data_IF_670720237662
#
_entry.id   IF_670720237662
#
_cell.length_a   1.000
_cell.length_b   1.000
_cell.length_c   1.000
_cell.angle_alpha   90.00
_cell.angle_beta   90.00
_cell.angle_gamma   90.00
#
_symmetry.space_group_name_H-M   'P 1'
#
loop_
_entity.id
_entity.type
_entity.pdbx_description
1 polymer ?
#
# COMPACT_ATOMS: atom_id res chain seq x y z
N UNK A 1 -6.59 10.25 16.65
CA UNK A 1 -7.19 9.79 15.18
C UNK A 1 -6.33 10.58 13.68
N UNK A 2 -5.61 10.12 12.74
CA UNK A 2 -4.91 11.25 11.73
C UNK A 2 -6.24 11.86 11.06
N UNK A 3 -5.02 12.78 9.98
CA UNK A 3 -5.86 14.03 9.17
C UNK A 3 -6.33 13.25 8.13
N UNK A 4 -7.46 13.39 7.23
CA UNK A 4 -7.75 12.89 5.98
C UNK A 4 -6.84 12.92 4.97
N UNK A 5 -6.28 13.60 4.80
CA UNK A 5 -4.90 13.98 3.91
C UNK A 5 -3.62 12.79 4.25
N UNK A 6 -3.84 11.93 5.57
CA UNK A 6 -2.73 11.36 5.94
C UNK A 6 -3.50 9.92 5.86
N UNK A 7 -5.16 9.71 5.98
CA UNK A 7 -5.48 8.48 5.39
C UNK A 7 -5.97 8.50 4.16
N UNK A 8 -5.33 9.21 2.93
CA UNK A 8 -5.62 9.35 1.61
C UNK A 8 -4.28 8.85 1.30
N UNK A 9 -3.26 9.38 1.46
CA UNK A 9 -1.55 8.78 2.02
C UNK A 9 -1.52 7.66 1.23
N UNK A 10 -1.69 7.12 2.63
CA UNK A 10 -2.15 5.54 3.55
C UNK A 10 -2.25 4.62 2.27
N UNK A 11 -3.04 5.08 1.85
CA UNK A 11 -4.22 4.58 0.43
C UNK A 11 -3.68 4.71 -0.12
N UNK A 12 -3.45 5.43 -1.13
CA UNK A 12 -2.31 5.55 -2.55
C UNK A 12 -0.93 4.99 -2.19
N UNK A 13 -0.49 4.76 -1.06
CA UNK A 13 0.67 3.48 -0.55
C UNK A 13 0.58 2.20 -1.49
N UNK A 14 -1.04 1.92 -1.31
CA UNK A 14 -1.47 0.34 -1.61
C UNK A 14 -1.16 0.47 -3.31
N UNK A 15 -0.94 1.33 -3.75
CA UNK A 15 -1.05 1.14 -5.58
C UNK A 15 0.89 0.98 -6.02
N UNK A 16 1.80 1.07 -5.15
CA UNK A 16 2.53 0.97 -5.48
C UNK A 16 3.35 0.36 -5.69
N UNK A 17 2.63 -1.02 -5.40
CA UNK A 17 3.45 -2.21 -6.29
C UNK A 17 2.95 -2.04 -7.70
N UNK A 18 2.18 -1.35 -8.74
CA UNK A 18 1.93 -1.28 -9.70
C UNK A 18 2.83 -0.64 -10.20
N UNK A 19 3.60 0.45 -9.73
CA UNK A 19 4.74 0.97 -10.33
C UNK A 19 5.78 0.38 -10.86
N UNK A 20 5.90 -0.78 -9.51
CA UNK A 20 7.36 -1.29 -9.64
C UNK A 20 7.46 -2.89 -10.66
N UNK A 21 5.84 -3.10 -11.21
CA UNK A 21 5.58 -4.24 -12.06
C UNK A 21 5.67 -3.18 -13.44
N UNK A 22 5.58 -2.38 -13.50
CA UNK A 22 5.92 -1.79 -14.94
C UNK A 22 7.11 -1.02 -14.89
N UNK A 23 7.77 -0.70 -14.19
CA UNK A 23 9.53 -0.74 -14.38
C UNK A 23 10.25 -2.33 -14.56
N UNK A 24 9.86 -3.09 -13.57
CA UNK A 24 10.22 -4.27 -13.99
C UNK A 24 10.30 -4.92 -15.39
N UNK A 25 8.65 -4.61 -15.91
CA UNK A 25 8.28 -4.80 -17.70
C UNK A 25 9.12 -4.25 -18.56
N UNK A 26 9.28 -2.92 -18.04
CA UNK A 26 10.24 -1.71 -19.10
C UNK A 26 11.15 -2.56 -19.09
N UNK A 27 12.08 -2.55 -18.10
CA UNK A 27 13.29 -3.06 -18.11
C UNK A 27 13.79 -4.06 -18.77
N UNK A 28 12.81 -5.38 -18.42
CA UNK A 28 12.88 -6.46 -19.06
C UNK A 28 12.47 -6.34 -21.08
N UNK A 29 11.78 -5.46 -21.04
CA UNK A 29 11.15 -5.19 -22.53
C UNK A 29 12.87 -4.27 -23.34
N UNK A 30 13.50 -3.38 -22.83
CA UNK A 30 14.56 -2.88 -23.10
C UNK A 30 15.59 -3.59 -23.54
N UNK A 31 16.29 -5.19 -22.14
CA UNK A 31 16.82 -5.86 -22.46
C UNK A 31 17.13 -6.85 -23.16
N UNK A 32 15.62 -7.17 -23.42
CA UNK A 32 15.42 -8.49 -24.78
C UNK A 32 15.23 -7.77 -26.20
N UNK A 33 14.76 -6.19 -26.17
CA UNK A 33 15.18 -5.58 -27.63
C UNK A 33 16.75 -5.16 -27.68
N UNK A 34 18.23 -5.63 -27.09
CA UNK A 34 19.23 -5.11 -27.16
C UNK A 34 19.55 -3.64 -26.78
N UNK A 35 18.72 -3.08 -25.77
CA UNK A 35 19.19 -1.50 -25.40
C UNK A 35 19.60 -1.49 -24.09
N UNK A 36 20.43 -0.34 -23.38
CA UNK A 36 20.66 0.35 -22.68
C UNK A 36 20.10 0.90 -21.96
N UNK A 37 20.10 -0.01 -20.43
CA UNK A 37 18.95 0.83 -19.41
C UNK A 37 19.52 2.15 -18.95
N UNK A 38 19.02 3.23 -19.73
CA UNK A 38 19.43 4.47 -19.36
C UNK A 38 18.00 5.44 -18.21
N UNK A 39 19.13 5.20 -17.10
CA UNK A 39 18.57 6.56 -16.18
C UNK A 39 18.63 7.93 -15.97
N UNK A 40 18.43 8.46 -15.32
CA UNK A 40 18.48 9.70 -15.12
C UNK A 40 19.39 10.63 -15.26
N UNK A 41 20.00 11.50 -16.21
CA UNK A 41 20.56 11.99 -16.40
C UNK A 41 20.41 13.22 -15.53
N UNK A 42 21.28 13.23 -14.03
CA UNK A 42 20.84 14.81 -13.17
C UNK A 42 21.36 16.18 -13.76
N UNK A 43 22.26 16.29 -14.67
CA UNK A 43 22.18 17.50 -15.27
C UNK A 43 21.22 18.50 -15.79
N UNK A 44 20.49 17.53 -16.73
CA UNK A 44 19.70 17.59 -17.33
C UNK A 44 18.22 17.59 -17.22
N UNK A 45 17.59 17.40 -15.79
CA UNK A 45 16.71 16.89 -15.59
C UNK A 45 15.69 17.79 -15.57
N UNK A 46 15.02 17.32 -16.61
CA UNK A 46 13.11 17.66 -16.61
C UNK A 46 12.16 16.72 -15.90
N UNK A 47 11.17 17.96 -15.42
CA UNK A 47 9.76 17.15 -14.86
C UNK A 47 9.24 15.58 -15.39
N UNK A 48 9.34 15.99 -16.70
CA UNK A 48 8.88 15.31 -17.28
C UNK A 48 9.84 14.08 -17.65
N UNK A 49 10.61 13.95 -17.28
CA UNK A 49 11.85 12.55 -17.26
C UNK A 49 10.76 11.70 -16.02
N UNK A 50 10.65 12.53 -14.82
CA UNK A 50 10.06 11.48 -13.68
C UNK A 50 9.09 10.13 -14.25
N UNK A 51 8.20 10.89 -15.46
CA UNK A 51 7.17 10.20 -16.09
C UNK A 51 7.73 8.89 -17.21
N UNK A 52 9.02 9.38 -17.05
CA UNK A 52 9.32 8.23 -17.92
C UNK A 52 9.52 6.44 -17.73
N UNK A 53 9.49 5.88 -18.14
CA UNK A 53 9.06 4.35 -17.61
C UNK A 53 10.35 3.38 -16.76
N UNK A 54 11.20 4.15 -17.10
CA UNK A 54 12.63 3.70 -16.09
C UNK A 54 12.61 4.56 -15.19
N UNK A 55 12.08 5.78 -15.14
CA UNK A 55 11.94 6.27 -13.80
C UNK A 55 10.63 6.11 -13.05
N UNK A 56 9.65 5.33 -13.07
CA UNK A 56 8.90 4.78 -11.94
C UNK A 56 9.26 4.34 -10.77
N UNK A 57 10.38 3.78 -11.35
CA UNK A 57 11.23 3.26 -10.43
C UNK A 57 11.74 4.61 -8.83
N UNK A 58 12.07 5.58 -9.13
CA UNK A 58 11.93 6.60 -7.85
C UNK A 58 10.60 6.85 -7.50
N UNK A 59 9.53 7.18 -8.15
CA UNK A 59 7.92 7.60 -7.53
C UNK A 59 7.84 6.14 -6.64
N UNK A 60 8.33 4.56 -7.25
CA UNK A 60 8.19 3.69 -6.48
C UNK A 60 8.62 4.21 -4.85
N UNK A 61 10.39 4.01 -5.28
CA UNK A 61 10.46 4.50 -4.11
C UNK A 61 10.05 5.69 -3.16
N UNK A 62 9.62 6.23 -3.69
CA UNK A 62 9.01 7.96 -2.78
C UNK A 62 7.58 6.93 -2.00
N UNK A 63 6.76 6.31 -2.68
CA UNK A 63 5.82 5.81 -1.80
C UNK A 63 5.90 4.64 -1.02
N UNK A 64 6.70 4.05 -1.11
CA UNK A 64 7.56 3.19 -0.25
C UNK A 64 8.37 3.97 1.01
N UNK A 65 8.85 4.91 1.01
CA UNK A 65 8.97 6.03 2.29
C UNK A 65 8.05 6.73 2.69
N UNK A 66 7.26 7.13 2.06
CA UNK A 66 5.79 7.40 2.78
C UNK A 66 5.44 6.67 3.34
N UNK A 67 4.75 5.28 3.12
CA UNK A 67 4.43 4.18 3.58
C UNK A 67 5.14 4.41 4.80
N UNK A 68 6.15 4.01 4.79
CA UNK A 68 7.23 3.69 6.20
C UNK A 68 7.17 4.59 7.06
N UNK A 69 7.40 5.98 6.84
CA UNK A 69 7.08 7.09 7.14
C UNK A 69 5.76 7.50 7.91
N UNK A 70 4.56 6.94 7.65
CA UNK A 70 3.59 6.86 7.81
C UNK A 70 3.33 5.76 9.03
N UNK A 71 3.83 4.42 8.80
CA UNK A 71 3.85 3.80 10.14
C UNK A 71 4.62 4.06 11.06
N UNK A 72 6.04 4.93 10.89
CA UNK A 72 6.58 5.19 12.42
C UNK A 72 6.27 6.69 13.02
N UNK A 73 5.09 7.21 12.27
CA UNK A 73 4.49 8.18 13.19
C UNK A 73 3.41 7.74 13.96
N UNK A 74 2.66 6.44 12.82
CA UNK A 74 1.54 6.08 13.95
C UNK A 74 1.93 5.45 15.10
N UNK A 75 3.11 4.47 14.91
CA UNK A 75 4.05 3.73 16.30
C UNK A 75 3.78 4.78 17.37
N UNK A 76 4.31 6.19 16.99
CA UNK A 76 4.96 7.30 18.00
C UNK A 76 4.41 8.05 18.45
N UNK A 77 3.24 8.36 17.27
CA UNK A 77 2.18 9.38 18.25
C UNK A 77 0.43 9.25 18.35
N UNK A 78 0.21 8.54 17.89
CA UNK A 78 -1.09 7.88 18.00
C UNK A 78 -1.29 7.23 19.53
N UNK A 79 -2.29 7.35 20.02
CA UNK A 79 -3.00 6.57 21.86
C UNK A 79 -3.15 5.28 21.37
N UNK A 80 -2.51 4.98 22.62
CA UNK A 80 -3.42 3.29 22.40
C UNK A 80 -4.24 3.31 23.16
N UNK A 81 -5.47 2.62 22.79
CA UNK A 81 -6.86 2.11 23.24
C UNK A 81 -6.62 0.34 23.11
N UNK A 82 -7.08 0.22 24.57
CA UNK A 82 -7.74 -1.48 24.68
C UNK A 82 -9.35 -1.40 23.77
N UNK A 83 -9.26 -2.43 23.07
CA UNK A 83 -10.19 -3.51 22.76
C UNK A 83 -10.60 -4.96 23.39
N UNK A 84 -12.01 -4.89 23.55
CA UNK A 84 -12.42 -6.44 23.68
C UNK A 84 -12.60 -6.92 22.23
N UNK A 85 -11.81 -7.85 22.29
CA UNK A 85 -12.16 -9.09 21.25
C UNK A 85 -12.63 -10.26 20.76
N UNK A 86 -13.95 -10.71 20.29
CA UNK A 86 -14.19 -11.43 20.33
C UNK A 86 -14.19 -12.61 18.92
N UNK A 87 -13.37 -12.33 17.95
CA UNK A 87 -12.75 -13.19 17.16
C UNK A 87 -11.66 -12.77 16.37
N UNK A 88 -10.88 -13.48 15.96
CA UNK A 88 -9.60 -13.45 14.94
C UNK A 88 -9.88 -13.92 14.14
N UNK A 89 -9.95 -13.63 12.65
CA UNK A 89 -9.77 -14.20 11.72
C UNK A 89 -8.72 -13.81 10.53
N UNK A 90 -7.42 -14.58 10.09
CA UNK A 90 -6.34 -14.17 8.94
C UNK A 90 -7.06 -13.53 7.91
N UNK A 91 -6.52 -12.68 7.55
CA UNK A 91 -7.17 -11.62 6.37
C UNK A 91 -6.48 -11.49 4.88
N UNK A 92 -5.20 -12.52 5.34
CA UNK A 92 -3.89 -12.84 4.20
C UNK A 92 -4.50 -13.44 2.74
N UNK A 93 -5.31 -14.17 2.83
CA UNK A 93 -6.03 -14.35 1.71
C UNK A 93 -6.52 -13.59 0.48
N UNK A 94 -7.49 -12.56 1.05
CA UNK A 94 -7.97 -11.45 1.09
C UNK A 94 -6.86 -10.75 0.23
N UNK A 95 -5.84 -10.34 0.71
CA UNK A 95 -4.65 -9.69 0.26
C UNK A 95 -4.22 -10.28 -0.85
N UNK A 96 -3.71 -11.48 -1.07
CA UNK A 96 -3.85 -12.28 -2.24
C UNK A 96 -4.29 -11.78 -3.80
N UNK A 97 -5.55 -11.90 -3.17
CA UNK A 97 -6.61 -11.96 -4.12
C UNK A 97 -6.72 -10.54 -4.84
N UNK A 98 -6.39 -9.23 -4.06
CA UNK A 98 -6.23 -8.36 -4.26
C UNK A 98 -5.13 -7.58 -5.19
N UNK A 99 -3.77 -8.10 -4.68
CA UNK A 99 -2.58 -8.36 -5.57
C UNK A 99 -2.94 -8.72 -7.01
N UNK A 100 -3.26 -10.01 -7.18
CA UNK A 100 -3.75 -10.40 -8.51
C UNK A 100 -4.63 -9.45 -9.53
N UNK A 101 -5.73 -9.47 -8.45
CA UNK A 101 -6.57 -7.93 -9.19
C UNK A 101 -6.22 -7.01 -10.01
N UNK A 102 -5.03 -6.54 -9.63
CA UNK A 102 -4.02 -5.51 -10.15
C UNK A 102 -3.22 -5.85 -10.78
N UNK A 103 -2.62 -6.87 -11.20
CA UNK A 103 -1.44 -8.02 -11.87
C UNK A 103 -2.21 -7.70 -13.20
N UNK A 104 -3.49 -8.34 -13.37
CA UNK A 104 -3.83 -8.57 -14.56
C UNK A 104 -3.58 -7.37 -15.47
N UNK A 105 -4.57 -6.34 -15.19
CA UNK A 105 -4.87 -5.37 -15.91
C UNK A 105 -3.53 -4.65 -16.09
N UNK A 106 -2.38 -4.41 -15.45
CA UNK A 106 -0.89 -4.01 -15.74
C UNK A 106 -0.06 -4.74 -16.86
N UNK A 107 -0.24 -6.18 -17.06
CA UNK A 107 0.03 -6.81 -18.04
C UNK A 107 -0.51 -6.03 -19.36
N UNK A 108 -1.59 -6.13 -19.50
CA UNK A 108 -2.33 -5.01 -20.87
C UNK A 108 -2.00 -3.89 -20.75
N UNK A 109 -2.19 -3.09 -19.96
CA UNK A 109 -1.70 -1.46 -19.83
C UNK A 109 -0.32 -1.05 -20.46
N UNK A 110 0.42 -2.21 -20.08
CA UNK A 110 2.33 -1.86 -20.46
C UNK A 110 2.29 -1.54 -21.95
N UNK A 111 1.13 -1.98 -22.97
CA UNK A 111 1.46 -1.79 -24.25
C UNK A 111 1.17 -0.64 -24.35
N UNK A 112 0.33 0.22 -24.00
CA UNK A 112 0.02 1.78 -23.82
C UNK A 112 0.88 2.79 -23.78
N UNK A 113 0.83 3.71 -24.05
CA UNK A 113 1.61 5.22 -23.65
C UNK A 113 1.95 5.55 -22.35
N UNK A 114 2.76 5.78 -21.64
CA UNK A 114 3.15 6.35 -20.14
C UNK A 114 1.70 7.65 -20.14
N UNK A 115 1.32 7.99 -20.94
CA UNK A 115 0.52 9.09 -20.36
C UNK A 115 -1.12 8.31 -19.81
N UNK A 116 -0.96 6.80 -20.80
CA UNK A 116 -2.55 5.97 -20.36
C UNK A 116 -1.97 5.44 -18.93
N UNK A 117 -1.01 4.81 -18.89
CA UNK A 117 -0.64 4.60 -17.55
C UNK A 117 -0.72 5.54 -16.10
N UNK A 118 -0.02 7.04 -16.39
CA UNK A 118 -0.47 7.56 -15.53
C UNK A 118 -2.08 8.02 -15.26
N UNK A 119 -2.61 8.65 -16.39
CA UNK A 119 -4.50 8.15 -16.20
C UNK A 119 -5.07 7.71 -15.43
N UNK A 120 -4.64 6.25 -15.47
CA UNK A 120 -5.22 4.91 -15.09
C UNK A 120 -4.28 4.60 -13.41
N UNK A 121 -3.39 5.30 -13.29
CA UNK A 121 -2.90 5.41 -11.73
C UNK A 121 -3.67 6.35 -11.03
N UNK A 122 -3.89 7.23 -11.58
CA UNK A 122 -4.76 8.61 -11.14
C UNK A 122 -6.33 8.30 -10.87
N UNK A 123 -6.52 7.44 -12.13
CA UNK A 123 -7.81 6.88 -12.09
C UNK A 123 -8.58 6.04 -10.64
N UNK A 124 -7.05 4.99 -9.86
CA UNK A 124 -6.91 4.71 -8.85
C UNK A 124 -7.65 5.20 -7.92
N UNK A 125 -6.76 6.05 -7.92
CA UNK A 125 -6.38 7.42 -6.45
C UNK A 125 -7.58 7.78 -6.51
N UNK A 126 -8.45 8.46 -7.10
CA UNK A 126 -9.80 9.08 -7.12
C UNK A 126 -11.13 7.87 -6.99
N UNK A 127 -10.67 6.73 -7.43
CA UNK A 127 -11.47 5.58 -6.84
C UNK A 127 -11.84 5.14 -5.24
N UNK A 128 -10.20 5.33 -4.35
CA UNK A 128 -9.67 5.40 -3.30
C UNK A 128 -10.26 6.36 -2.53
N UNK A 129 -9.90 7.72 -2.97
CA UNK A 129 -10.57 8.46 -2.07
C UNK A 129 -12.38 9.14 -2.07
N UNK A 130 -12.70 8.20 -3.40
CA UNK A 130 -14.88 8.04 -3.03
C UNK A 130 -14.66 7.16 -2.39
N UNK A 131 -14.40 6.13 -2.35
CA UNK A 131 -14.58 5.01 -1.47
C UNK A 131 -14.41 5.29 0.02
N UNK A 132 -14.03 6.10 0.84
CA UNK A 132 -14.14 6.81 2.27
C UNK A 132 -14.72 5.70 3.27
N UNK A 133 -13.76 5.05 3.83
CA UNK A 133 -13.81 4.42 4.79
C UNK A 133 -13.69 2.63 4.69
N UNK A 134 -13.65 2.28 3.13
CA UNK A 134 -13.60 0.76 3.34
C UNK A 134 -12.17 0.47 3.74
N UNK A 135 -11.85 -1.10 4.22
CA UNK A 135 -10.58 -1.73 4.73
C UNK A 135 -9.76 -1.70 3.48
N UNK A 136 -8.77 -0.99 3.47
CA UNK A 136 -7.42 -0.94 3.27
C UNK A 136 -6.52 -2.07 3.28
N UNK A 137 -6.31 -2.81 2.59
CA UNK A 137 -5.53 -3.64 2.42
C UNK A 137 -4.00 -2.97 1.75
N UNK A 138 -3.15 -2.81 2.39
CA UNK A 138 -1.75 -2.09 1.53
C UNK A 138 -0.71 -3.22 1.78
N UNK A 139 -0.28 -3.46 0.43
CA UNK A 139 0.56 -4.39 -0.32
C UNK A 139 2.01 -4.32 0.29
N UNK A 140 2.66 -3.23 0.75
CA UNK A 140 3.37 -3.06 1.14
C UNK A 140 3.84 -2.74 2.86
N UNK A 141 2.37 -3.42 3.45
CA UNK A 141 2.71 -3.68 4.68
C UNK A 141 3.05 -5.20 4.99
N UNK A 142 3.01 -5.90 3.94
CA UNK A 142 3.57 -7.38 3.89
C UNK A 142 5.39 -6.88 4.01
N UNK A 143 5.59 -6.06 2.51
CA UNK A 143 7.53 -6.26 2.73
C UNK A 143 7.88 -5.55 4.21
N UNK A 144 7.06 -4.92 4.90
CA UNK A 144 7.59 -4.52 5.97
C UNK A 144 7.05 -5.39 7.23
N UNK A 145 6.73 -6.78 6.84
CA UNK A 145 6.63 -7.75 7.71
C UNK A 145 5.28 -7.80 8.36
N UNK A 146 3.81 -7.06 8.11
CA UNK A 146 2.75 -7.16 8.82
C UNK A 146 2.06 -7.97 8.06
N UNK A 147 1.28 -8.52 8.91
CA UNK A 147 -0.07 -9.36 8.45
C UNK A 147 -1.04 -8.75 8.90
N UNK A 148 -2.11 -9.25 7.94
CA UNK A 148 -3.55 -8.57 8.21
C UNK A 148 -4.46 -9.92 8.87
N UNK A 149 -5.64 -9.49 9.96
CA UNK A 149 -6.59 -9.92 10.63
C UNK A 149 -7.85 -9.03 10.47
N UNK A 150 -8.88 -9.89 10.51
CA UNK A 150 -10.11 -9.63 10.49
C UNK A 150 -10.18 -9.64 12.20
N UNK A 151 -10.69 -8.25 12.74
CA UNK A 151 -10.97 -8.87 13.93
C UNK A 151 -13.01 -8.29 14.18
N UNK A 152 -13.64 -9.57 15.09
CA UNK A 152 -14.68 -8.67 15.36
C UNK A 152 -14.70 -8.31 16.98
N UNK A 153 -15.53 -7.23 17.14
CA UNK A 153 -15.39 -6.86 18.99
C UNK A 153 -16.40 -6.96 18.98
N UNK A 154 -16.65 -7.20 20.69
CA UNK A 154 -18.17 -7.42 21.29
C UNK A 154 -18.99 -6.73 20.99
N UNK A 155 -18.87 -5.47 20.39
CA UNK A 155 -20.49 -4.57 19.78
C UNK A 155 -20.40 -4.80 18.25
N UNK A 156 -19.95 -6.43 17.87
CA UNK A 156 -20.33 -6.58 16.63
C UNK A 156 -19.62 -5.54 15.27
N UNK A 157 -18.61 -4.82 15.71
CA UNK A 157 -18.12 -4.13 15.03
C UNK A 157 -17.06 -4.81 14.24
N UNK A 158 -16.74 -4.99 13.12
CA UNK A 158 -15.43 -5.40 12.67
C UNK A 158 -14.32 -4.35 11.86
N UNK A 159 -13.21 -4.62 12.44
CA UNK A 159 -12.17 -4.06 12.33
C UNK A 159 -10.94 -4.64 11.47
N UNK A 160 -10.37 -4.26 10.58
CA UNK A 160 -9.07 -4.76 9.96
C UNK A 160 -7.99 -4.44 10.71
N UNK A 161 -6.90 -5.67 11.65
CA UNK A 161 -6.06 -5.32 12.32
C UNK A 161 -4.80 -5.53 11.44
N UNK A 162 -3.61 -4.65 11.73
CA UNK A 162 -2.19 -4.59 11.01
C UNK A 162 -1.20 -5.11 12.29
N UNK A 163 -0.89 -6.53 12.45
CA UNK A 163 0.17 -6.78 13.32
C UNK A 163 1.55 -7.48 12.50
N UNK A 164 2.95 -6.91 13.27
CA UNK A 164 3.83 -7.57 12.95
C UNK A 164 4.11 -9.28 13.77
N UNK A 165 3.52 -9.45 14.65
CA UNK A 165 2.88 -10.54 15.17
C UNK A 165 2.31 -11.50 14.84
N UNK A 166 2.44 -12.78 14.44
CA UNK A 166 1.25 -13.52 14.32
C UNK A 166 0.07 -13.71 15.47
N UNK A 167 -0.89 -13.25 15.45
CA UNK A 167 -2.09 -13.43 16.36
C UNK A 167 -2.46 -14.78 15.99
N UNK A 168 -2.35 -15.94 17.14
CA UNK A 168 -3.51 -17.27 17.12
C UNK A 168 -4.30 -17.00 18.48
N UNK A 169 -4.40 -16.40 19.15
CA UNK A 169 -5.12 -16.20 20.14
C UNK A 169 -5.47 -14.67 20.42
N UNK A 170 -6.85 -14.16 20.92
CA UNK A 170 -7.46 -13.35 21.42
C UNK A 170 -7.14 -12.46 22.19
N UNK A 171 -6.26 -12.99 23.27
CA UNK A 171 -5.30 -12.47 24.26
C UNK A 171 -4.43 -11.95 23.72
N UNK A 172 -3.57 -12.29 22.87
CA UNK A 172 -2.21 -11.53 22.30
C UNK A 172 -2.65 -9.99 21.53
N UNK A 173 -3.80 -9.62 21.70
CA UNK A 173 -4.23 -8.18 21.14
C UNK A 173 -4.57 -7.76 22.83
N UNK A 174 -3.33 -6.89 23.42
CA UNK A 174 -3.83 -6.18 24.54
C UNK A 174 -4.05 -4.50 24.08
N UNK A 175 -3.27 -4.14 23.42
CA UNK A 175 -3.50 -2.51 22.51
C UNK A 175 -3.27 -2.48 21.50
N UNK A 176 -4.10 -1.40 21.17
CA UNK A 176 -4.24 -0.87 19.11
C UNK A 176 -4.16 0.67 19.42
N UNK A 177 -3.42 1.13 17.97
CA UNK A 177 -3.53 2.68 17.49
C UNK A 177 -4.19 2.50 16.25
N UNK A 178 -5.39 3.26 16.23
CA UNK A 178 -6.42 3.71 15.23
C UNK A 178 -5.58 4.28 14.39
N UNK A 179 -5.40 3.74 12.59
CA UNK A 179 -5.05 4.47 11.71
C UNK A 179 -6.13 5.00 10.78
N UNK A 180 -6.92 4.20 10.80
CA UNK A 180 -7.96 4.99 10.25
C UNK A 180 -9.61 4.66 10.79
N UNK A 181 -10.71 4.91 10.63
CA UNK A 181 -11.59 4.73 10.57
C UNK A 181 -12.21 2.70 11.33
N UNK A 182 -11.57 2.72 10.01
CA UNK A 182 -11.61 0.62 10.60
C UNK A 182 -10.30 -0.15 10.49
N UNK A 183 -8.97 0.65 10.26
CA UNK A 183 -8.03 -0.15 10.23
C UNK A 183 -7.28 0.46 11.32
N UNK A 184 -7.11 -0.74 12.63
CA UNK A 184 -5.62 -0.86 13.46
C UNK A 184 -4.60 -1.69 13.61
N UNK A 185 -3.84 -0.72 14.44
CA UNK A 185 -2.17 -1.40 14.01
C UNK A 185 -2.29 -1.68 15.50
N UNK A 186 -2.09 -3.17 15.74
CA UNK A 186 -1.20 -3.53 16.86
C UNK A 186 -0.12 -2.71 17.22
N UNK A 187 -0.78 -2.35 18.68
CA UNK A 187 0.62 -1.89 19.44
C UNK A 187 0.90 -2.47 20.54
N UNK A 188 0.62 -4.17 20.68
CA UNK A 188 1.07 -5.05 22.14
C UNK A 188 2.72 -4.86 22.09
N UNK A 189 3.27 -4.07 21.64
CA UNK A 189 4.66 -4.73 22.20
C UNK A 189 5.05 -3.55 23.30
#
# INVERSE_FOLDING_TARGET
>A
MFSKLFKLSFAITAYAPVLLIWWLVSVYSILNSGGTIGFINFSDFKFTDLFNRLNLIFIFIILVLICWFILHLAKNKLTRNSIEVKSIKSSDLNMNVLIFSYFLPCVEIYKKDVVYLIGWFLALCVIVYINKGTYFHNPLMKLFGYSYYEIATKNEVTYLMISKQKLKNINEIKAYSQLTDFVLLNSSN
#
